data_IF_588705101902
#
_entry.id   IF_588705101902
#
_cell.length_a   1.000
_cell.length_b   1.000
_cell.length_c   1.000
_cell.angle_alpha   90.00
_cell.angle_beta   90.00
_cell.angle_gamma   90.00
#
_symmetry.space_group_name_H-M   'P 1'
#
loop_
_entity.id
_entity.type
_entity.pdbx_description
1 polymer ?
#
# COMPACT_ATOMS: atom_id res chain seq x y z
N UNK A 1 29.96 -0.32 2.75
CA UNK A 1 28.76 0.71 3.94
C UNK A 1 28.19 1.18 3.41
N UNK A 2 27.98 1.69 2.05
CA UNK A 2 26.98 2.24 1.69
C UNK A 2 25.78 1.42 0.85
N UNK A 3 26.28 -0.01 0.51
CA UNK A 3 24.77 -1.03 -0.16
C UNK A 3 24.49 -1.47 1.62
N UNK A 4 25.16 -1.62 2.36
CA UNK A 4 24.42 -2.32 3.57
C UNK A 4 23.88 -1.32 4.12
N UNK A 5 23.97 0.21 4.48
CA UNK A 5 23.06 1.32 4.92
C UNK A 5 21.43 0.86 4.23
N UNK A 6 21.84 1.04 2.56
CA UNK A 6 20.62 1.15 2.01
C UNK A 6 20.07 -0.14 2.02
N UNK A 7 20.57 -1.31 2.20
CA UNK A 7 19.77 -2.70 2.75
C UNK A 7 19.10 -2.38 4.34
N UNK A 8 19.46 -2.07 5.02
CA UNK A 8 18.73 -1.82 6.13
C UNK A 8 17.52 -0.41 6.56
N UNK A 9 17.88 0.44 5.38
CA UNK A 9 17.01 1.02 5.01
C UNK A 9 15.62 0.55 4.18
N UNK A 10 15.74 -0.19 3.28
CA UNK A 10 14.86 -0.82 2.75
C UNK A 10 14.25 -1.88 3.61
N UNK A 11 14.87 -2.58 4.91
CA UNK A 11 14.25 -3.60 5.72
C UNK A 11 13.25 -3.05 6.29
N UNK A 12 13.78 -1.55 7.17
CA UNK A 12 12.95 -1.12 7.88
C UNK A 12 11.83 -0.52 7.09
N UNK A 13 11.82 0.00 5.76
CA UNK A 13 10.94 0.68 4.93
C UNK A 13 9.31 -0.83 4.86
N UNK A 14 10.33 -2.17 4.63
CA UNK A 14 9.31 -2.78 4.43
C UNK A 14 8.59 -3.26 5.64
N UNK A 15 8.87 -2.99 6.70
CA UNK A 15 8.42 -3.07 8.22
C UNK A 15 7.58 -2.11 8.40
N UNK A 16 7.53 -1.09 7.93
CA UNK A 16 6.70 0.12 8.07
C UNK A 16 5.66 -0.48 7.20
N UNK A 17 5.73 -0.53 5.98
CA UNK A 17 4.48 -0.99 4.56
C UNK A 17 3.90 -1.80 5.44
N UNK A 18 4.70 -3.29 6.31
CA UNK A 18 3.36 -3.91 6.72
C UNK A 18 3.15 -3.68 7.79
N UNK A 19 3.55 -2.80 8.24
CA UNK A 19 2.64 -2.38 9.65
C UNK A 19 1.76 -1.38 9.37
N UNK A 20 1.73 -0.77 8.47
CA UNK A 20 0.83 -0.10 7.61
C UNK A 20 -0.76 -0.75 7.30
N UNK A 21 -0.10 -2.21 6.29
CA UNK A 21 -1.13 -2.68 6.04
C UNK A 21 -2.05 -3.54 6.89
N UNK A 22 -1.75 -3.67 8.16
CA UNK A 22 -1.90 -4.19 9.09
C UNK A 22 -3.43 -3.57 9.75
N UNK A 23 -2.84 -2.25 9.58
CA UNK A 23 -4.07 -1.04 9.94
C UNK A 23 -5.57 -1.12 8.92
N UNK A 24 -5.20 -1.53 7.82
CA UNK A 24 -6.21 -2.06 6.71
C UNK A 24 -7.71 -2.87 6.67
N UNK A 25 -8.58 -2.80 6.32
CA UNK A 25 -9.36 -3.85 6.51
C UNK A 25 -9.05 -4.85 5.74
N UNK A 26 -9.27 -6.14 5.61
CA UNK A 26 -9.13 -7.29 4.86
C UNK A 26 -9.36 -7.03 3.52
N UNK A 27 -10.43 -6.36 2.88
CA UNK A 27 -10.64 -5.83 1.65
C UNK A 27 -9.74 -5.38 0.96
N UNK A 28 -9.64 -3.81 1.91
CA UNK A 28 -8.92 -2.91 1.37
C UNK A 28 -7.56 -3.21 1.13
N UNK A 29 -6.97 -4.14 2.12
CA UNK A 29 -5.26 -4.83 1.79
C UNK A 29 -5.41 -6.11 0.60
N UNK A 30 -6.24 -6.26 0.36
CA UNK A 30 -6.37 -7.13 -1.27
C UNK A 30 -6.46 -5.99 -2.41
N UNK A 31 -7.09 -5.23 -2.03
CA UNK A 31 -7.44 -4.05 -3.09
C UNK A 31 -5.76 -3.44 -3.12
N UNK A 32 -5.10 -2.72 -2.45
CA UNK A 32 -3.70 -1.95 -2.36
C UNK A 32 -2.70 -3.65 -2.73
N UNK A 33 -3.01 -4.60 -2.45
CA UNK A 33 -1.93 -5.64 -2.86
C UNK A 33 -2.26 -6.53 -4.33
N UNK A 34 -3.05 -6.08 -4.63
CA UNK A 34 -3.79 -6.42 -6.45
C UNK A 34 -2.99 -5.26 -7.19
N UNK A 35 -3.46 -4.43 -6.42
CA UNK A 35 -2.51 -3.00 -7.74
C UNK A 35 -1.36 -2.62 -7.59
N UNK A 36 -0.44 -3.21 -6.22
CA UNK A 36 0.80 -2.77 -6.17
C UNK A 36 1.96 -3.77 -6.16
N UNK A 37 1.21 -5.09 -5.47
CA UNK A 37 1.85 -5.99 -6.01
C UNK A 37 1.95 -7.38 -7.18
N UNK A 38 0.70 -7.12 -7.81
CA UNK A 38 0.10 -8.03 -8.66
C UNK A 38 0.21 -7.26 -9.87
N UNK A 39 0.35 -5.77 -9.91
CA UNK A 39 -0.20 -4.99 -11.12
C UNK A 39 -1.51 -5.12 -11.80
N UNK A 40 -2.74 -5.67 -10.78
CA UNK A 40 -3.60 -5.75 -11.56
C UNK A 40 -4.80 -4.61 -11.95
N UNK A 41 -5.21 -4.48 -13.05
CA UNK A 41 -5.79 -3.51 -13.56
C UNK A 41 -7.15 -3.19 -12.40
N UNK A 42 -7.50 -1.66 -12.47
CA UNK A 42 -9.12 -1.55 -11.77
C UNK A 42 -10.02 -2.69 -11.56
N UNK A 43 -10.15 -2.59 -13.28
CA UNK A 43 -11.54 -3.91 -13.64
C UNK A 43 -11.25 -4.79 -13.18
N UNK A 44 -10.07 -6.00 -13.39
CA UNK A 44 -9.60 -7.02 -12.70
C UNK A 44 -10.00 -6.60 -11.25
N UNK A 45 -9.53 -6.03 -10.35
CA UNK A 45 -9.62 -5.69 -8.56
C UNK A 45 -11.14 -5.54 -8.43
N UNK A 46 -11.84 -4.36 -9.18
CA UNK A 46 -13.32 -4.63 -8.89
C UNK A 46 -14.05 -5.83 -9.37
N UNK A 47 -13.74 -6.66 -10.59
CA UNK A 47 -14.15 -7.89 -10.44
C UNK A 47 -13.91 -8.94 -9.29
N UNK A 48 -13.00 -8.78 -8.60
CA UNK A 48 -12.45 -9.69 -7.45
C UNK A 48 -13.11 -9.30 -5.99
N UNK A 49 -13.62 -8.18 -5.81
CA UNK A 49 -13.77 -7.85 -4.78
C UNK A 49 -15.10 -7.48 -4.89
N UNK A 50 -16.18 -7.15 -6.15
CA UNK A 50 -17.03 -6.64 -6.05
C UNK A 50 -17.92 -5.24 -5.94
N UNK A 51 -16.88 -4.72 -6.48
CA UNK A 51 -17.24 -3.02 -6.47
C UNK A 51 -17.09 -2.51 -8.41
N UNK A 52 -17.14 -1.61 -8.09
CA UNK A 52 -17.19 -0.97 -9.74
C UNK A 52 -15.80 -0.52 -9.41
N UNK A 53 -15.30 0.01 -10.88
CA UNK A 53 -13.80 0.77 -10.83
C UNK A 53 -13.57 2.01 -10.14
N UNK A 54 -14.60 2.49 -10.12
CA UNK A 54 -14.96 4.15 -9.72
C UNK A 54 -14.42 3.63 -7.92
N UNK A 55 -15.51 2.84 -7.44
CA UNK A 55 -15.04 2.34 -6.33
C UNK A 55 -13.66 1.91 -5.65
N UNK A 56 -13.43 1.39 -6.72
CA UNK A 56 -11.51 0.64 -6.39
C UNK A 56 -11.11 1.86 -6.84
N UNK A 57 -10.73 2.90 -7.60
CA UNK A 57 -10.56 4.01 -7.52
C UNK A 57 -10.49 4.96 -6.74
N UNK A 58 -11.06 4.85 -5.98
CA UNK A 58 -11.42 6.14 -4.69
C UNK A 58 -10.69 5.02 -3.38
N UNK A 59 -11.52 4.08 -3.18
CA UNK A 59 -10.57 3.39 -2.11
C UNK A 59 -9.10 3.40 -2.33
N UNK A 60 -8.37 3.29 -3.35
CA UNK A 60 -7.21 3.49 -3.33
C UNK A 60 -6.36 4.54 -3.36
N UNK A 61 -7.22 5.75 -3.91
CA UNK A 61 -6.66 7.13 -3.42
C UNK A 61 -6.60 7.06 -2.00
N UNK A 62 -8.09 6.72 -1.29
CA UNK A 62 -7.41 7.33 0.56
C UNK A 62 -7.19 6.55 0.72
N UNK A 63 -6.60 5.14 0.43
CA UNK A 63 -5.26 4.14 1.05
C UNK A 63 -4.40 4.67 0.72
N UNK A 64 -3.75 5.25 -0.52
CA UNK A 64 -2.47 6.41 -0.93
C UNK A 64 -2.39 7.49 0.18
N UNK A 65 -3.45 7.92 0.48
CA UNK A 65 -3.45 9.09 1.38
C UNK A 65 -3.08 8.51 2.88
N UNK A 66 -3.63 7.68 3.25
CA UNK A 66 -3.58 7.09 4.23
C UNK A 66 -2.20 6.59 4.97
N UNK A 67 -1.73 5.71 4.09
CA UNK A 67 0.25 5.54 3.88
C UNK A 67 0.93 6.49 3.75
N UNK A 68 0.61 7.47 3.60
CA UNK A 68 1.24 8.88 3.37
C UNK A 68 1.37 9.76 4.47
N UNK A 69 0.29 9.77 5.33
CA UNK A 69 0.03 10.35 6.49
C UNK A 69 0.99 9.26 7.49
N UNK A 70 0.46 7.68 7.46
CA UNK A 70 1.41 6.50 8.17
C UNK A 70 2.43 7.35 8.97
N UNK A 71 3.39 7.29 7.36
CA UNK A 71 4.83 7.52 6.78
C UNK A 71 5.23 8.90 7.24
N UNK A 72 4.49 9.73 6.90
CA UNK A 72 5.31 11.10 7.78
C UNK A 72 5.07 11.19 9.03
N UNK A 73 4.15 10.50 9.73
CA UNK A 73 4.10 10.56 11.19
C UNK A 73 5.26 9.70 11.81
N UNK A 74 5.70 8.90 11.05
CA UNK A 74 6.92 7.79 11.24
C UNK A 74 8.41 8.60 11.04
N UNK A 75 8.39 9.87 10.33
CA UNK A 75 9.50 10.68 9.71
C UNK A 75 10.25 9.72 8.49
N UNK A 76 9.40 9.05 8.03
CA UNK A 76 9.81 8.55 6.54
C UNK A 76 9.61 9.13 5.54
N UNK A 77 10.60 9.97 4.24
CA UNK A 77 10.93 10.43 3.79
C UNK A 77 11.06 9.58 2.43
N UNK A 78 10.12 9.85 1.45
CA UNK A 78 10.41 8.93 -0.22
C UNK A 78 10.42 10.27 -0.76
#
# INVERSE_FOLDING_TARGET
>A
SRGLGDVYKRQELARIIESFLDTLTTENRVIFMRRYWFSDSYKDIAEVVGLSEKNVSVRLTRIREKMKQYLIEREVFI
#
